data_IF_140773885952
#
_entry.id   IF_140773885952
#
_cell.length_a   1.000
_cell.length_b   1.000
_cell.length_c   1.000
_cell.angle_alpha   90.00
_cell.angle_beta   90.00
_cell.angle_gamma   90.00
#
_symmetry.space_group_name_H-M   'P 1'
#
loop_
_entity.id
_entity.type
_entity.pdbx_description
1 polymer ?
#
# COMPACT_ATOMS: atom_id res chain seq x y z
N UNK A 1 -18.40 22.53 -11.99
CA UNK A 1 -17.47 23.31 -12.13
C UNK A 1 -16.94 23.02 -10.70
N UNK A 2 -15.37 22.98 -10.35
CA UNK A 2 -14.89 22.62 -8.87
C UNK A 2 -14.57 24.08 -8.37
N UNK A 3 -14.41 24.53 -7.50
CA UNK A 3 -14.07 25.93 -6.57
C UNK A 3 -12.95 25.71 -5.53
N UNK A 4 -12.01 26.22 -6.22
CA UNK A 4 -10.44 25.71 -5.28
C UNK A 4 -9.97 27.12 -4.19
N UNK A 5 -9.01 26.75 -3.08
CA UNK A 5 -8.72 27.75 -2.49
C UNK A 5 -9.57 28.85 -2.06
N UNK A 6 -9.06 30.22 -1.70
CA UNK A 6 -10.04 31.39 -0.74
C UNK A 6 -9.95 32.60 -0.88
N UNK A 7 -10.53 33.43 -1.19
CA UNK A 7 -10.64 34.84 -1.89
C UNK A 7 -9.68 34.69 -2.44
N UNK A 8 -8.53 35.41 -2.95
CA UNK A 8 -7.77 36.13 -4.01
C UNK A 8 -7.37 34.71 -4.97
N UNK A 9 -7.32 33.52 -4.42
CA UNK A 9 -6.72 32.40 -4.72
C UNK A 9 -7.47 31.61 -4.84
N UNK A 10 -8.80 32.14 -5.21
CA UNK A 10 -9.99 31.13 -6.08
C UNK A 10 -9.71 31.25 -7.37
N UNK A 11 -9.78 29.42 -7.83
CA UNK A 11 -9.42 29.17 -8.95
C UNK A 11 -10.54 28.07 -9.53
N UNK A 12 -10.84 27.96 -10.48
CA UNK A 12 -11.94 27.33 -11.33
C UNK A 12 -11.55 26.15 -12.38
N UNK A 13 -11.95 24.66 -11.59
CA UNK A 13 -11.14 23.50 -12.38
C UNK A 13 -12.50 22.75 -12.84
N UNK A 14 -12.39 22.39 -14.10
CA UNK A 14 -13.23 21.34 -14.42
C UNK A 14 -13.22 19.54 -14.35
N UNK A 15 -13.52 19.14 -13.30
CA UNK A 15 -12.91 18.20 -12.73
C UNK A 15 -13.82 16.99 -14.09
N UNK A 16 -13.11 15.85 -13.60
CA UNK A 16 -13.42 14.45 -14.15
C UNK A 16 -13.61 12.77 -13.75
N UNK A 17 -14.20 12.54 -13.97
CA UNK A 17 -14.54 11.27 -13.27
C UNK A 17 -13.19 10.65 -13.61
N UNK A 18 -13.08 9.57 -12.83
CA UNK A 18 -12.21 8.75 -12.67
C UNK A 18 -12.23 7.55 -13.44
N UNK A 19 -12.91 7.05 -14.43
CA UNK A 19 -12.79 6.25 -15.31
C UNK A 19 -14.41 5.81 -14.67
N UNK A 20 -15.47 6.26 -14.47
CA UNK A 20 -16.41 6.27 -13.99
C UNK A 20 -17.21 6.35 -12.71
N UNK A 21 -15.74 6.76 -11.37
CA UNK A 21 -15.80 7.05 -10.52
C UNK A 21 -15.48 8.26 -10.26
N UNK A 22 -15.88 8.61 -9.14
CA UNK A 22 -16.52 10.29 -8.49
C UNK A 22 -14.70 11.18 -8.83
N UNK A 23 -14.93 12.15 -9.43
CA UNK A 23 -13.57 13.10 -9.38
C UNK A 23 -12.85 13.75 -8.41
N UNK A 24 -14.01 13.13 -7.19
CA UNK A 24 -13.15 13.92 -5.90
C UNK A 24 -12.82 13.07 -5.30
N UNK A 25 -12.18 12.52 -4.56
CA UNK A 25 -11.49 11.32 -3.65
C UNK A 25 -11.02 12.03 -2.26
N UNK A 26 -11.26 11.82 -1.10
CA UNK A 26 -10.80 11.89 -0.13
C UNK A 26 -9.38 10.91 0.36
N UNK A 27 -8.36 11.79 1.04
CA UNK A 27 -6.98 11.42 1.36
C UNK A 27 -6.70 11.52 3.07
N UNK A 28 -7.08 9.65 3.02
CA UNK A 28 -6.71 9.49 4.59
C UNK A 28 -5.41 9.57 5.16
N UNK A 29 -4.85 9.53 6.06
CA UNK A 29 -3.81 9.32 7.32
C UNK A 29 -4.32 8.23 8.05
N UNK A 30 -3.37 7.02 8.47
CA UNK A 30 -3.01 6.26 9.63
C UNK A 30 -2.07 6.31 10.13
N UNK A 31 -2.24 6.70 10.84
CA UNK A 31 -0.79 6.89 11.95
C UNK A 31 -0.60 6.17 12.75
N UNK A 32 0.23 5.86 13.61
CA UNK A 32 1.15 4.19 14.34
C UNK A 32 0.27 3.71 15.00
N UNK A 33 -0.96 4.28 15.92
CA UNK A 33 -1.87 3.74 16.87
C UNK A 33 -3.18 3.20 15.88
N UNK A 34 -2.65 3.27 14.32
CA UNK A 34 -3.86 2.56 13.60
C UNK A 34 -5.33 3.80 13.72
N UNK A 35 -5.34 5.02 14.16
CA UNK A 35 -5.96 5.92 13.93
C UNK A 35 -6.02 6.59 12.51
N UNK A 36 -7.13 6.42 11.96
CA UNK A 36 -7.47 7.08 10.58
C UNK A 36 -8.26 8.31 10.34
N UNK A 37 -7.52 9.35 10.03
CA UNK A 37 -7.96 11.16 9.59
C UNK A 37 -8.09 11.45 8.48
N UNK A 38 -9.07 11.91 7.88
CA UNK A 38 -8.74 12.67 6.86
C UNK A 38 -8.29 13.85 6.55
N UNK A 39 -6.85 13.69 5.27
CA UNK A 39 -6.08 14.77 5.76
C UNK A 39 -6.07 16.23 4.14
N UNK A 40 -7.46 16.34 3.63
CA UNK A 40 -7.50 16.40 2.14
C UNK A 40 -8.45 15.96 1.47
N UNK A 41 -8.51 16.43 0.09
CA UNK A 41 -9.33 16.11 -0.67
C UNK A 41 -8.98 16.45 -2.04
N UNK A 42 -8.52 14.70 -2.82
CA UNK A 42 -7.87 14.89 -4.41
C UNK A 42 -9.26 14.79 -5.22
N UNK A 43 -8.98 16.00 -6.89
CA UNK A 43 -9.93 15.99 -7.36
C UNK A 43 -8.85 15.97 -8.59
N UNK A 44 -9.56 15.18 -9.43
CA UNK A 44 -8.93 14.90 -10.65
C UNK A 44 -9.63 16.22 -11.68
N UNK A 45 -9.05 16.27 -12.87
CA UNK A 45 -9.68 17.82 -13.20
C UNK A 45 -9.18 17.46 -14.69
N UNK A 46 -9.76 18.45 -15.86
CA UNK A 46 -9.55 18.47 -16.89
C UNK A 46 -8.02 18.06 -17.19
N UNK A 47 -7.52 17.77 -18.15
CA UNK A 47 -5.87 17.77 -18.47
C UNK A 47 -5.34 16.94 -18.25
N UNK A 48 -5.53 16.15 -17.47
CA UNK A 48 -4.76 14.99 -16.62
C UNK A 48 -3.86 15.32 -15.27
N UNK A 49 -4.74 16.25 -14.77
CA UNK A 49 -4.00 17.30 -13.65
C UNK A 49 -5.03 16.65 -12.36
N UNK A 50 -4.37 16.76 -11.30
CA UNK A 50 -5.19 16.34 -9.52
C UNK A 50 -4.86 18.13 -8.86
N UNK A 51 -5.92 17.75 -8.56
CA UNK A 51 -5.55 19.32 -7.42
C UNK A 51 -5.75 18.81 -5.91
N UNK A 52 -5.29 19.25 -4.95
CA UNK A 52 -5.46 18.99 -3.50
C UNK A 52 -6.17 20.13 -3.06
N UNK A 53 -7.25 20.03 -2.41
CA UNK A 53 -7.72 21.04 -1.41
C UNK A 53 -7.98 20.34 0.13
N UNK A 54 -8.15 21.29 0.80
CA UNK A 54 -8.45 20.94 2.54
C UNK A 54 -7.21 20.60 3.14
N UNK A 55 -5.91 20.58 2.78
CA UNK A 55 -4.89 19.90 3.24
C UNK A 55 -3.76 21.06 3.85
N UNK A 56 -3.74 20.38 4.98
CA UNK A 56 -2.54 21.46 5.32
C UNK A 56 -0.91 20.91 5.02
N UNK A 57 -1.02 19.72 4.49
CA UNK A 57 0.32 18.84 3.77
C UNK A 57 0.68 19.15 2.56
N UNK A 58 -0.46 19.62 1.60
CA UNK A 58 -0.19 19.65 0.40
C UNK A 58 -0.98 21.31 -0.31
N UNK A 59 0.24 21.83 -1.05
CA UNK A 59 0.19 23.18 -1.88
C UNK A 59 -1.34 22.98 -2.60
N UNK A 60 -2.11 24.21 -2.82
CA UNK A 60 -2.95 24.36 -3.27
C UNK A 60 -2.86 24.19 -5.08
N UNK A 61 -3.18 23.76 -5.88
CA UNK A 61 -2.85 23.89 -7.51
C UNK A 61 -2.69 23.06 -7.74
N UNK A 62 -3.21 23.17 -9.35
CA UNK A 62 -2.77 21.34 -10.28
C UNK A 62 -1.60 21.06 -10.39
N UNK A 63 -1.42 19.81 -10.90
CA UNK A 63 -0.46 18.82 -11.40
C UNK A 63 -0.45 17.97 -12.17
N UNK A 64 0.10 17.54 -12.70
CA UNK A 64 0.62 16.69 -13.85
C UNK A 64 0.84 15.32 -13.45
N UNK A 65 1.55 15.48 -12.06
CA UNK A 65 1.55 13.93 -11.15
C UNK A 65 1.31 14.35 -9.79
N UNK A 66 1.31 13.25 -9.24
CA UNK A 66 0.87 13.30 -7.79
C UNK A 66 1.99 13.42 -6.99
N UNK A 67 2.02 14.73 -6.49
CA UNK A 67 2.95 14.81 -4.61
C UNK A 67 3.81 13.73 -4.78
N UNK A 68 4.98 13.81 -4.32
CA UNK A 68 5.71 12.83 -4.09
C UNK A 68 5.42 12.12 -2.98
N UNK A 69 4.96 12.45 -1.91
CA UNK A 69 4.26 12.17 -0.71
C UNK A 69 3.04 10.98 -1.03
N UNK A 70 2.39 11.76 -1.97
CA UNK A 70 1.40 10.32 -2.63
C UNK A 70 1.95 9.33 -3.40
N UNK A 71 3.45 9.34 -3.70
CA UNK A 71 3.63 7.93 -4.51
C UNK A 71 3.41 6.85 -4.22
N UNK A 72 2.71 6.67 -2.33
CA UNK A 72 2.81 5.21 -2.27
C UNK A 72 1.06 4.85 -2.84
N UNK A 73 0.23 5.91 -3.34
CA UNK A 73 -0.65 5.47 -3.95
C UNK A 73 -0.23 4.97 -5.39
N UNK A 74 0.64 5.13 -6.12
CA UNK A 74 1.15 3.92 -6.77
C UNK A 74 1.25 2.82 -6.59
N UNK A 75 0.69 1.80 -7.22
CA UNK A 75 0.91 0.60 -7.71
C UNK A 75 2.38 0.27 -8.22
N UNK A 76 3.23 -0.36 -7.84
CA UNK A 76 4.72 -0.54 -8.55
C UNK A 76 5.39 -1.78 -8.00
N UNK A 77 6.06 -2.09 -8.40
CA UNK A 77 7.17 -3.71 -8.19
C UNK A 77 6.19 -4.93 -8.87
N UNK A 78 6.49 -5.94 -7.98
CA UNK A 78 6.36 -7.50 -7.93
C UNK A 78 4.67 -6.92 -7.66
N UNK A 79 4.23 -6.48 -6.26
CA UNK A 79 2.70 -6.52 -5.77
C UNK A 79 1.84 -5.14 -7.03
N UNK A 80 2.36 -4.04 -7.55
CA UNK A 80 1.61 -3.58 -8.33
C UNK A 80 1.51 -4.06 -9.49
N UNK A 81 2.47 -4.93 -10.03
CA UNK A 81 2.17 -6.23 -11.34
C UNK A 81 0.77 -7.05 -10.87
N UNK A 82 0.91 -7.55 -10.04
CA UNK A 82 0.13 -8.76 -9.18
C UNK A 82 -1.11 -7.90 -9.19
N UNK A 83 -1.39 -6.75 -8.77
CA UNK A 83 -2.78 -6.13 -8.81
C UNK A 83 -3.13 -5.83 -9.52
N UNK A 84 -2.36 -5.08 -10.62
CA UNK A 84 -2.70 -5.10 -12.39
C UNK A 84 -3.40 -6.10 -12.63
N UNK A 85 -3.38 -7.44 -12.41
CA UNK A 85 -3.56 -8.63 -13.34
C UNK A 85 -5.36 -8.78 -12.42
N UNK A 86 -5.51 -8.26 -11.23
CA UNK A 86 -7.27 -9.13 -10.41
C UNK A 86 -7.90 -8.02 -10.90
N UNK A 87 -9.09 -8.88 -10.94
CA UNK A 87 -10.42 -7.76 -11.29
C UNK A 87 -10.65 -6.05 -11.02
N UNK A 88 -9.88 -5.42 -10.49
CA UNK A 88 -10.23 -3.81 -10.51
C UNK A 88 -9.21 -3.52 -11.60
N UNK A 89 -8.36 -4.21 -12.26
CA UNK A 89 -7.39 -3.77 -12.99
C UNK A 89 -7.91 -4.14 -14.91
N UNK A 90 -8.98 -4.81 -15.10
CA UNK A 90 -9.62 -5.43 -15.96
C UNK A 90 -9.64 -4.45 -17.04
N UNK A 91 -8.69 -3.63 -17.84
CA UNK A 91 -8.81 -2.52 -18.74
C UNK A 91 -7.65 -1.99 -18.29
N UNK A 92 -7.16 -2.06 -17.55
CA UNK A 92 -4.95 -1.08 -17.20
C UNK A 92 -4.76 -2.22 -17.90
N UNK A 93 -3.04 -1.46 -18.07
CA UNK A 93 -2.08 -2.16 -18.66
C UNK A 93 -1.18 -2.70 -17.34
N UNK A 94 -0.78 -4.18 -17.98
CA UNK A 94 -0.27 -4.96 -16.87
C UNK A 94 1.02 -4.45 -16.50
N UNK A 95 1.53 -3.48 -16.72
CA UNK A 95 2.58 -2.81 -15.91
C UNK A 95 1.91 -1.63 -15.48
N UNK A 96 2.22 -1.42 -13.99
CA UNK A 96 1.86 -0.12 -13.95
C UNK A 96 2.91 1.09 -14.10
N UNK A 97 3.88 1.10 -14.40
CA UNK A 97 4.95 1.78 -14.80
C UNK A 97 4.38 2.50 -16.29
N UNK A 98 3.37 1.93 -16.82
CA UNK A 98 2.96 2.61 -18.07
C UNK A 98 1.24 3.44 -18.16
N UNK A 99 0.92 3.33 -16.55
CA UNK A 99 -0.10 4.05 -16.60
C UNK A 99 -0.19 5.45 -16.97
N UNK A 100 -1.42 5.84 -17.27
CA UNK A 100 -1.37 7.41 -17.36
C UNK A 100 -2.50 7.84 -15.88
N UNK A 101 -1.98 8.85 -15.06
CA UNK A 101 -2.39 9.69 -13.87
C UNK A 101 -3.70 9.31 -13.68
N UNK A 102 -4.95 9.01 -14.56
CA UNK A 102 -5.97 8.75 -14.65
C UNK A 102 -6.05 6.93 -13.89
N UNK A 103 -5.24 6.44 -14.36
CA UNK A 103 -5.18 4.99 -14.36
C UNK A 103 -4.74 4.56 -13.11
N UNK A 104 -3.78 5.03 -12.75
CA UNK A 104 -3.33 5.38 -11.67
C UNK A 104 -3.98 5.89 -10.19
N UNK A 105 -4.81 6.57 -10.36
CA UNK A 105 -5.97 7.31 -9.38
C UNK A 105 -6.85 6.06 -9.41
N UNK A 106 -7.38 5.36 -10.28
CA UNK A 106 -8.68 4.58 -10.43
C UNK A 106 -7.91 3.22 -9.72
N UNK A 107 -6.70 2.60 -10.21
CA UNK A 107 -5.91 1.80 -9.39
C UNK A 107 -5.84 2.25 -7.63
N UNK A 108 -5.71 2.87 -7.50
CA UNK A 108 -5.40 3.44 -6.12
C UNK A 108 -6.67 3.57 -5.01
N UNK A 109 -7.95 3.66 -5.47
CA UNK A 109 -9.13 3.68 -4.86
C UNK A 109 -9.79 2.04 -4.75
N UNK A 110 -8.60 0.81 -5.44
CA UNK A 110 -9.18 -0.33 -5.24
C UNK A 110 -7.67 -0.98 -4.75
N UNK A 111 -6.38 -0.29 -3.94
CA UNK A 111 -5.14 -1.00 -3.35
C UNK A 111 -5.65 -0.80 -1.33
N UNK A 112 -5.30 -2.44 -1.50
CA UNK A 112 -6.07 -2.05 -0.07
C UNK A 112 -4.39 -2.63 0.07
N UNK A 113 -4.11 -2.26 1.45
CA UNK A 113 -2.89 -2.36 2.12
C UNK A 113 -2.26 -1.92 1.46
N UNK A 114 -2.24 -0.31 1.20
CA UNK A 114 -1.03 0.28 0.49
C UNK A 114 0.69 0.51 1.04
N UNK A 115 1.57 0.26 0.62
CA UNK A 115 2.61 0.67 1.90
C UNK A 115 2.45 2.61 1.84
N UNK A 116 2.91 2.17 3.52
CA UNK A 116 2.45 3.64 4.01
C UNK A 116 1.44 4.01 4.61
N UNK A 117 0.93 5.45 5.10
CA UNK A 117 0.22 5.79 5.85
C UNK A 117 -1.48 5.95 4.98
N UNK A 118 -0.76 6.40 3.77
CA UNK A 118 -1.51 6.94 3.06
C UNK A 118 -3.06 6.17 2.20
N UNK A 119 -3.63 6.41 2.25
CA UNK A 119 -5.12 5.83 1.49
C UNK A 119 -6.21 6.67 0.60
N UNK A 120 -6.25 6.59 -0.38
CA UNK A 120 -7.24 7.53 -1.84
C UNK A 120 -8.59 7.14 -1.18
N UNK A 121 -9.92 7.74 -1.31
CA UNK A 121 -10.74 7.19 -1.76
C UNK A 121 -12.00 6.80 -0.28
N UNK A 122 -12.54 5.38 0.11
CA UNK A 122 -12.99 4.99 1.02
C UNK A 122 -11.65 4.42 2.02
N UNK A 123 -12.04 5.48 3.71
CA UNK A 123 -11.52 5.40 4.17
C UNK A 123 -11.12 3.57 4.57
N UNK A 124 -9.72 2.76 4.71
CA UNK A 124 -9.83 1.38 4.22
C UNK A 124 -9.80 1.17 6.03
N UNK A 125 -11.31 1.16 6.54
CA UNK A 125 -11.56 0.18 7.65
C UNK A 125 -11.26 -1.09 7.64
N UNK A 126 -9.69 -1.29 7.96
CA UNK A 126 -9.04 -2.80 8.18
C UNK A 126 -9.71 -3.94 7.89
N UNK A 127 -10.36 -4.27 7.26
CA UNK A 127 -11.21 -5.41 6.80
C UNK A 127 -10.28 -6.19 6.40
N UNK A 128 -9.84 -7.10 6.09
CA UNK A 128 -9.16 -7.33 5.14
C UNK A 128 -9.65 -8.42 3.87
N UNK A 129 -9.31 -8.26 2.91
CA UNK A 129 -9.57 -8.57 1.54
C UNK A 129 -10.05 -9.97 1.60
N UNK A 130 -9.31 -10.90 2.40
CA UNK A 130 -9.14 -12.25 2.59
C UNK A 130 -9.36 -12.80 4.07
N UNK A 131 -9.83 -14.23 4.32
CA UNK A 131 -10.10 -14.32 5.63
C UNK A 131 -8.68 -14.58 6.18
N UNK A 132 -8.29 -14.17 7.32
CA UNK A 132 -7.60 -13.96 8.14
C UNK A 132 -7.14 -15.65 8.58
N UNK A 133 -5.59 -16.40 7.65
CA UNK A 133 -5.29 -17.27 7.74
C UNK A 133 -5.07 -17.92 8.95
N UNK A 134 -4.41 -19.32 9.58
CA UNK A 134 -4.58 -19.58 10.54
C UNK A 134 -2.83 -18.98 11.02
N UNK A 135 -2.71 -19.01 12.38
CA UNK A 135 -1.59 -17.98 12.77
C UNK A 135 0.02 -19.13 12.86
N UNK A 136 -0.51 -20.08 12.84
CA UNK A 136 0.36 -21.14 13.17
C UNK A 136 0.29 -22.57 12.56
N UNK A 137 1.48 -23.45 12.78
CA UNK A 137 0.72 -25.16 12.41
C UNK A 137 1.01 -25.08 10.77
N UNK A 138 0.10 -26.54 10.39
CA UNK A 138 0.37 -27.41 9.45
C UNK A 138 -0.55 -26.56 8.60
N UNK A 139 -2.01 -25.99 9.25
CA UNK A 139 -2.79 -25.09 8.33
C UNK A 139 -2.59 -23.75 7.70
N UNK A 140 -1.46 -22.89 8.37
CA UNK A 140 -1.07 -21.93 7.67
C UNK A 140 -0.08 -22.37 6.38
N UNK A 141 0.62 -23.61 6.25
CA UNK A 141 1.79 -23.24 5.96
C UNK A 141 1.04 -23.70 4.42
N UNK A 142 -0.17 -24.96 4.47
CA UNK A 142 -0.64 -25.53 3.53
C UNK A 142 -1.71 -24.35 2.66
N UNK A 143 -2.31 -23.15 3.38
CA UNK A 143 -2.56 -22.20 2.89
C UNK A 143 -1.41 -21.28 2.38
N UNK A 144 -0.75 -20.94 3.03
CA UNK A 144 0.64 -20.15 2.24
C UNK A 144 1.13 -20.53 1.00
N UNK A 145 0.98 -21.73 0.93
CA UNK A 145 1.69 -22.39 -0.05
C UNK A 145 0.16 -22.66 -1.60
N UNK A 146 -0.86 -22.64 -0.95
CA UNK A 146 -1.81 -22.43 -1.79
C UNK A 146 -1.29 -20.90 -2.65
N UNK A 147 -1.55 -20.15 -1.87
CA UNK A 147 -1.55 -18.83 -2.17
C UNK A 147 -0.19 -18.25 -3.45
N UNK A 148 1.07 -19.36 -2.50
CA UNK A 148 2.09 -18.83 -3.64
C UNK A 148 2.06 -19.70 -4.81
N UNK A 149 1.46 -20.56 -5.05
CA UNK A 149 1.02 -21.53 -6.23
C UNK A 149 0.12 -20.87 -7.08
N UNK A 150 -0.57 -19.86 -6.66
CA UNK A 150 -1.57 -19.02 -7.23
C UNK A 150 -0.68 -18.09 -7.60
N UNK A 151 -0.26 -16.93 -6.89
CA UNK A 151 0.61 -16.14 -7.24
C UNK A 151 1.76 -16.13 -8.38
N UNK A 152 2.21 -17.49 -8.42
CA UNK A 152 3.28 -18.28 -9.39
C UNK A 152 2.64 -18.42 -10.72
N UNK A 153 1.37 -18.60 -10.73
CA UNK A 153 0.81 -18.92 -12.11
C UNK A 153 0.61 -17.68 -12.85
N UNK A 154 0.25 -16.70 -11.67
CA UNK A 154 -0.41 -15.28 -12.25
C UNK A 154 1.19 -14.66 -12.52
N UNK A 155 2.38 -15.41 -12.73
CA UNK A 155 3.58 -14.53 -12.65
C UNK A 155 3.69 -13.20 -13.95
N UNK A 156 3.63 -12.11 -13.30
CA UNK A 156 3.40 -10.85 -14.41
C UNK A 156 5.03 -10.91 -15.37
N UNK A 157 4.91 -11.27 -16.81
CA UNK A 157 6.16 -11.32 -17.27
C UNK A 157 6.87 -10.56 -17.09
N UNK A 158 8.21 -10.58 -17.17
CA UNK A 158 9.38 -9.87 -16.49
C UNK A 158 9.53 -9.38 -15.55
N UNK A 159 8.64 -10.03 -14.66
CA UNK A 159 8.98 -9.90 -13.01
C UNK A 159 9.87 -10.49 -12.48
N UNK A 160 10.14 -11.25 -13.08
CA UNK A 160 11.49 -12.82 -12.75
C UNK A 160 12.91 -12.35 -13.45
N UNK A 161 12.73 -11.20 -14.39
CA UNK A 161 13.73 -11.13 -15.86
C UNK A 161 14.67 -10.02 -15.16
N UNK A 162 13.94 -9.57 -14.06
CA UNK A 162 14.65 -8.18 -12.97
C UNK A 162 15.35 -8.75 -12.28
N UNK A 163 14.94 -9.87 -11.09
CA UNK A 163 15.56 -10.22 -9.80
C UNK A 163 14.70 -10.07 -8.90
N UNK A 164 13.10 -9.33 -8.83
CA UNK A 164 12.48 -8.89 -8.28
C UNK A 164 12.05 -10.45 -7.25
N UNK A 165 11.74 -10.19 -5.81
CA UNK A 165 11.42 -11.47 -5.18
C UNK A 165 9.97 -11.75 -4.92
N UNK A 166 9.73 -12.64 -5.51
CA UNK A 166 8.15 -12.79 -5.51
C UNK A 166 7.48 -12.71 -4.03
N UNK A 167 6.58 -12.30 -3.99
CA UNK A 167 5.66 -12.05 -2.31
C UNK A 167 4.10 -11.30 -2.30
N UNK A 168 3.88 -11.98 -1.61
CA UNK A 168 2.20 -11.58 -1.72
C UNK A 168 1.80 -11.21 -0.84
N UNK A 169 0.53 -10.09 0.43
CA UNK A 169 0.27 -9.61 1.69
C UNK A 169 -0.82 -10.69 2.21
N UNK A 170 -0.72 -11.02 3.37
CA UNK A 170 -1.58 -11.81 3.92
C UNK A 170 -1.83 -11.38 5.05
N UNK A 171 -3.14 -11.43 5.42
CA UNK A 171 -3.29 -11.37 6.95
C UNK A 171 -3.80 -12.92 8.18
N UNK A 172 -2.79 -12.95 9.41
CA UNK A 172 -3.09 -13.76 9.59
C UNK A 172 -3.85 -13.10 11.37
N UNK A 173 -4.33 -14.56 11.51
CA UNK A 173 -4.78 -14.71 13.22
C UNK A 173 -3.65 -14.03 14.09
N UNK A 174 -4.40 -13.11 15.13
CA UNK A 174 -3.52 -12.62 15.92
C UNK A 174 -3.79 -14.00 17.14
N UNK A 175 -3.07 -13.35 18.31
CA UNK A 175 -2.39 -14.31 19.40
C UNK A 175 -3.63 -14.92 20.09
N UNK A 176 -3.67 -15.69 20.71
CA UNK A 176 -4.93 -16.77 21.56
C UNK A 176 -4.61 -15.86 23.04
N UNK A 177 -4.25 -14.69 23.45
CA UNK A 177 -4.21 -13.37 24.58
C UNK A 177 -4.95 -12.16 23.80
N UNK A 178 -4.84 -12.30 23.01
CA UNK A 178 -5.77 -10.88 22.32
C UNK A 178 -6.66 -11.52 20.86
N UNK A 179 -7.77 -12.46 21.62
CA UNK A 179 -8.87 -12.96 20.15
C UNK A 179 -9.16 -11.83 19.66
N UNK A 180 -9.26 -11.86 18.08
CA UNK A 180 -9.93 -10.88 17.07
C UNK A 180 -8.82 -9.80 16.25
N UNK A 181 -7.24 -9.82 17.18
CA UNK A 181 -6.28 -8.88 16.60
C UNK A 181 -6.05 -9.45 15.23
N UNK A 182 -5.41 -8.64 14.20
CA UNK A 182 -5.20 -9.73 13.04
C UNK A 182 -3.66 -8.66 12.63
N UNK A 183 -3.02 -9.98 12.57
CA UNK A 183 -1.23 -9.69 11.87
C UNK A 183 -1.16 -9.49 10.56
N UNK A 184 -1.32 -8.31 9.89
CA UNK A 184 -0.63 -8.11 8.30
C UNK A 184 0.61 -8.22 8.34
N UNK A 185 1.20 -9.31 7.11
CA UNK A 185 2.19 -10.07 6.87
C UNK A 185 2.53 -9.85 5.34
N UNK A 186 3.72 -9.48 5.09
CA UNK A 186 3.96 -9.66 3.55
C UNK A 186 5.25 -11.08 3.71
N UNK A 187 4.65 -12.03 2.77
CA UNK A 187 4.95 -13.25 2.56
C UNK A 187 6.40 -13.39 1.25
N UNK A 188 7.28 -13.72 1.49
CA UNK A 188 8.35 -13.55 0.60
C UNK A 188 8.45 -15.49 0.07
N UNK A 189 8.29 -15.93 -1.03
CA UNK A 189 8.60 -17.55 -1.29
C UNK A 189 9.27 -17.26 -2.65
N UNK A 190 9.02 -18.56 -2.84
CA UNK A 190 9.77 -19.36 -3.97
C UNK A 190 9.58 -19.96 -4.77
N UNK A 191 9.38 -19.36 -6.52
CA UNK A 191 8.58 -20.10 -7.37
C UNK A 191 8.92 -21.37 -7.57
N UNK A 192 7.70 -22.15 -8.44
CA UNK A 192 7.97 -23.36 -8.68
C UNK A 192 9.26 -23.65 -9.57
N UNK A 193 9.23 -25.38 -9.42
CA UNK A 193 10.75 -25.98 -9.76
C UNK A 193 11.20 -25.22 -11.16
N UNK A 194 10.50 -25.09 -11.76
CA UNK A 194 10.98 -25.03 -13.52
C UNK A 194 11.62 -23.18 -13.55
N UNK A 195 11.18 -21.98 -12.54
CA UNK A 195 11.97 -20.85 -12.60
C UNK A 195 13.15 -21.06 -12.58
N UNK A 196 14.12 -20.40 -13.81
CA UNK A 196 15.48 -20.42 -13.88
C UNK A 196 16.16 -19.76 -12.60
N UNK A 197 15.78 -18.69 -12.28
CA UNK A 197 16.16 -18.03 -11.10
C UNK A 197 16.17 -18.85 -9.56
N UNK A 198 14.99 -19.75 -9.61
CA UNK A 198 14.89 -20.45 -8.10
C UNK A 198 16.29 -20.67 -7.17
N UNK A 199 17.19 -21.04 -8.07
CA UNK A 199 18.39 -21.58 -6.65
C UNK A 199 18.62 -20.46 -6.11
N UNK A 200 18.96 -19.25 -6.49
CA UNK A 200 19.39 -17.77 -6.35
C UNK A 200 18.00 -17.07 -5.08
N UNK A 201 17.03 -16.89 -5.63
CA UNK A 201 15.74 -17.04 -4.48
C UNK A 201 15.88 -18.01 -3.71
N UNK A 202 15.86 -18.56 -3.46
CA UNK A 202 15.82 -19.58 -2.08
C UNK A 202 16.79 -19.70 -1.42
N UNK A 203 18.27 -19.30 -1.64
CA UNK A 203 19.36 -18.61 -0.73
C UNK A 203 18.70 -17.24 -0.17
N UNK A 204 18.18 -16.60 -1.38
CA UNK A 204 18.01 -14.90 -1.08
C UNK A 204 16.70 -15.19 0.64
N UNK A 205 15.33 -15.75 0.42
CA UNK A 205 14.73 -16.39 1.19
C UNK A 205 15.20 -17.02 2.85
N UNK A 206 16.47 -17.67 2.63
CA UNK A 206 16.79 -18.51 3.41
C UNK A 206 17.72 -17.52 4.35
N UNK A 207 18.46 -16.37 3.37
CA UNK A 207 18.85 -15.69 3.93
C UNK A 207 18.64 -14.97 4.70
N UNK A 208 17.08 -13.86 4.60
CA UNK A 208 16.65 -13.34 5.08
C UNK A 208 15.95 -13.88 6.25
N UNK A 209 15.47 -14.74 6.31
CA UNK A 209 15.14 -15.44 7.46
C UNK A 209 16.30 -15.63 8.46
N UNK A 210 17.64 -15.64 8.07
CA UNK A 210 18.69 -16.07 9.29
C UNK A 210 18.87 -14.70 9.70
N UNK A 211 19.15 -13.46 8.98
CA UNK A 211 19.20 -12.43 9.23
C UNK A 211 18.18 -11.71 10.55
N UNK A 212 17.22 -12.17 9.95
CA UNK A 212 16.01 -11.75 10.84
C UNK A 212 15.95 -12.56 12.11
N UNK A 213 16.36 -13.60 12.63
CA UNK A 213 16.61 -14.41 13.71
C UNK A 213 17.68 -13.89 14.18
N UNK A 214 18.62 -13.66 13.36
CA UNK A 214 19.83 -12.94 14.12
C UNK A 214 19.44 -11.62 14.70
N UNK A 215 19.31 -10.37 13.98
CA UNK A 215 18.45 -9.36 14.43
C UNK A 215 17.99 -9.15 15.94
N UNK A 216 16.93 -10.39 15.97
CA UNK A 216 15.61 -10.53 17.21
C UNK A 216 16.73 -10.86 17.93
N UNK A 217 17.67 -11.72 18.07
CA UNK A 217 18.76 -12.38 18.95
C UNK A 217 19.31 -11.40 19.77
N UNK A 218 20.30 -10.23 18.79
CA UNK A 218 20.79 -9.42 18.95
C UNK A 218 20.02 -7.87 19.54
N UNK A 219 19.25 -7.31 19.13
CA UNK A 219 18.19 -6.64 19.54
C UNK A 219 17.97 -6.47 21.13
N UNK A 220 18.51 -5.68 22.05
CA UNK A 220 18.13 -5.62 23.09
C UNK A 220 17.11 -4.90 22.85
N UNK A 221 15.89 -4.51 24.22
CA UNK A 221 14.91 -3.28 23.44
C UNK A 221 15.43 -2.17 24.52
N UNK A 222 15.36 -1.14 23.32
CA UNK A 222 15.32 -0.11 23.31
C UNK A 222 14.77 0.76 24.76
N UNK A 223 15.01 1.15 25.36
CA UNK A 223 14.26 1.57 26.52
C UNK A 223 13.32 2.96 26.29
N UNK A 224 12.20 2.64 25.91
CA UNK A 224 11.26 4.21 25.89
C UNK A 224 11.98 5.38 25.97
N UNK A 225 12.10 5.90 25.47
CA UNK A 225 12.77 7.54 25.99
C UNK A 225 11.62 8.15 26.05
N UNK A 226 11.85 7.95 27.79
CA UNK A 226 10.81 8.70 28.73
C UNK A 226 10.67 10.23 28.67
N UNK A 227 10.00 10.35 28.26
CA UNK A 227 9.19 12.18 28.23
C UNK A 227 9.57 13.08 29.21
N UNK A 228 10.08 13.79 29.27
CA UNK A 228 11.01 15.00 30.23
C UNK A 228 9.89 15.64 30.21
N UNK A 229 9.48 15.76 31.34
CA UNK A 229 8.57 16.57 32.39
C UNK A 229 8.81 18.02 31.89
N UNK A 230 8.28 19.10 31.25
CA UNK A 230 7.97 20.69 31.15
C UNK A 230 8.00 20.82 32.38
N UNK A 231 9.23 21.98 32.66
CA UNK A 231 9.18 22.92 34.14
C UNK A 231 8.42 23.64 33.68
N UNK A 232 7.73 23.88 34.61
CA UNK A 232 6.21 24.72 35.12
C UNK A 232 7.47 26.20 35.23
N UNK A 233 7.53 27.08 34.96
CA UNK A 233 7.82 28.71 35.09
C UNK A 233 6.91 29.00 36.38
N UNK A 234 7.92 29.54 37.22
CA UNK A 234 6.83 29.97 38.77
C UNK A 234 6.55 31.47 38.09
N UNK A 235 5.86 31.86 38.63
CA UNK A 235 4.56 33.00 38.35
C UNK A 235 5.87 34.44 38.75
#
# INVERSE_FOLDING_TARGET
MLTLGRARATRYELPRPIRGLGAQQPIWWTDVDGRVSEIGTLSFIAGEQVCIADSAYFAAGPSRELPWALSPLRAQGFLGRLHAQHPPGAGLEGDPERWSLESTLYSALFLHDASGAITLGRASATRPQHEPMPRSGKALRAALDAVAQDVARTLPAGSSAGGEQPKFLAVLQGERSTPGELQHVIVKFTPPHDTPFRPALARLVAGRALASQCWRATASPRPARASRPRNRAPT
#
